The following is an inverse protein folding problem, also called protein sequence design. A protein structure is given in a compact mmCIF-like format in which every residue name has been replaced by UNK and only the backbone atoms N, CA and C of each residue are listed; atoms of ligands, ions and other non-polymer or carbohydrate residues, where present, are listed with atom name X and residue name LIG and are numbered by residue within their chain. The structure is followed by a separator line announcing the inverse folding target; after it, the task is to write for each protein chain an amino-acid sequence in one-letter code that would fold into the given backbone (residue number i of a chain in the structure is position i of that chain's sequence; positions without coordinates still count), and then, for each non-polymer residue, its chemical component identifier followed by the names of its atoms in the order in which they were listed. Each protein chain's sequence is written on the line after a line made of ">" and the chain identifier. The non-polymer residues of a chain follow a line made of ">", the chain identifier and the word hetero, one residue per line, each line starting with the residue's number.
data_IF_714735781053
#
_entry.id   IF_714735781053
#
_cell.length_a   1.000
_cell.length_b   1.000
_cell.length_c   1.000
_cell.angle_alpha   90.00
_cell.angle_beta   90.00
_cell.angle_gamma   90.00
#
_symmetry.space_group_name_H-M   'P 1'
#
loop_
_entity.id
_entity.type
_entity.pdbx_description
1 polymer ?
#
# COMPACT_ATOMS: atom_id res chain seq x y z
N UNK A 1 -1.89 -11.76 -12.60
CA UNK A 1 -3.13 -11.89 -13.30
C UNK A 1 -4.11 -11.75 -12.32
N UNK A 2 -4.60 -12.46 -11.54
CA UNK A 2 -6.00 -12.24 -10.77
C UNK A 2 -5.57 -11.17 -10.22
N UNK A 3 -4.75 -10.72 -9.34
CA UNK A 3 -4.37 -10.11 -8.42
C UNK A 3 -3.76 -8.62 -8.84
N UNK A 4 -3.83 -9.13 -10.20
CA UNK A 4 -4.29 -7.21 -11.02
C UNK A 4 -5.25 -7.00 -11.08
N UNK A 5 -6.56 -7.91 -11.72
CA UNK A 5 -7.59 -7.58 -11.94
C UNK A 5 -8.47 -6.96 -10.62
N UNK A 6 -7.92 -8.10 -9.30
CA UNK A 6 -8.59 -7.88 -7.86
C UNK A 6 -8.13 -5.88 -7.92
N UNK A 7 -7.18 -5.41 -8.33
CA UNK A 7 -6.92 -3.88 -8.19
C UNK A 7 -7.51 -3.53 -9.55
N UNK A 8 -7.56 -3.66 -10.63
CA UNK A 8 -8.57 -3.15 -11.55
C UNK A 8 -9.66 -2.75 -10.99
N UNK A 9 -10.37 -4.35 -10.45
CA UNK A 9 -11.83 -3.94 -10.27
C UNK A 9 -12.14 -3.00 -8.91
N UNK A 10 -10.90 -2.44 -8.05
CA UNK A 10 -11.26 -1.38 -6.93
C UNK A 10 -11.79 -2.40 -5.50
N UNK A 11 -11.21 -4.16 -5.43
CA UNK A 11 -11.37 -5.02 -4.85
C UNK A 11 -10.09 -5.20 -3.88
N UNK A 12 -10.25 -5.29 -2.46
CA UNK A 12 -9.17 -5.21 -1.42
C UNK A 12 -8.32 -6.45 -1.62
N UNK A 13 -7.05 -6.60 -1.72
CA UNK A 13 -5.80 -7.49 -1.29
C UNK A 13 -5.43 -7.79 -0.21
N UNK A 14 -5.61 -6.79 0.76
CA UNK A 14 -5.01 -7.02 1.96
C UNK A 14 -5.85 -6.68 2.84
N UNK A 15 -5.61 -7.18 4.21
CA UNK A 15 -7.21 -6.93 5.04
C UNK A 15 -7.54 -5.55 5.39
N UNK A 16 -6.39 -4.40 5.37
CA UNK A 16 -6.74 -3.23 5.31
C UNK A 16 -6.71 -2.52 4.22
N UNK A 17 -6.65 -3.05 3.29
CA UNK A 17 -7.08 -2.01 1.86
C UNK A 17 -8.30 -1.59 1.87
N UNK A 18 -8.71 -0.04 1.70
CA UNK A 18 -9.68 0.56 1.32
C UNK A 18 -10.65 -0.25 0.40
N UNK A 19 -10.64 -1.16 -0.82
CA UNK A 19 -11.17 -1.83 -1.25
C UNK A 19 -12.60 -2.75 -0.49
N UNK A 20 -13.25 -3.18 -1.73
CA UNK A 20 -14.48 -3.78 -1.16
C UNK A 20 -14.06 -5.34 -1.82
N UNK A 21 -14.84 -6.55 -0.52
CA UNK A 21 -14.83 -8.22 -0.60
C UNK A 21 -15.50 -7.88 -1.83
N UNK A 22 -14.76 -8.98 -2.58
CA UNK A 22 -15.79 -9.93 -3.68
C UNK A 22 -16.91 -10.30 -3.01
N UNK A 23 -17.80 -10.27 -3.67
CA UNK A 23 -18.95 -10.69 -3.45
C UNK A 23 -19.67 -11.43 -4.72
N UNK A 24 -19.96 -13.27 -3.92
CA UNK A 24 -20.17 -14.01 -5.25
C UNK A 24 -21.94 -14.22 -4.83
N UNK A 25 -22.76 -13.74 -5.97
CA UNK A 25 -24.27 -14.06 -5.76
C UNK A 25 -24.34 -15.73 -6.06
N UNK A 26 -25.80 -16.05 -5.94
CA UNK A 26 -26.33 -17.01 -5.95
C UNK A 26 -26.19 -17.19 -7.27
N UNK A 27 -26.21 -18.40 -7.67
CA UNK A 27 -26.51 -18.69 -9.37
C UNK A 27 -27.48 -18.75 -10.16
N UNK A 28 -27.66 -17.43 -10.93
CA UNK A 28 -29.05 -17.90 -11.46
C UNK A 28 -29.65 -16.02 -11.22
N UNK A 29 -29.84 -15.54 -10.86
CA UNK A 29 -30.21 -14.32 -11.01
C UNK A 29 -30.46 -13.19 -10.02
N UNK A 30 -29.33 -13.35 -8.82
CA UNK A 30 -28.84 -11.94 -8.27
C UNK A 30 -28.80 -10.49 -8.78
N UNK A 31 -29.08 -9.59 -8.31
CA UNK A 31 -28.91 -8.26 -9.05
C UNK A 31 -27.28 -7.96 -9.26
N UNK A 32 -27.07 -7.67 -10.18
CA UNK A 32 -25.64 -7.30 -10.06
C UNK A 32 -25.43 -5.96 -9.33
N UNK A 33 -24.22 -5.84 -8.80
CA UNK A 33 -23.33 -4.74 -7.98
C UNK A 33 -22.78 -3.98 -8.99
N UNK A 34 -22.34 -3.22 -8.79
CA UNK A 34 -21.74 -1.87 -9.25
C UNK A 34 -19.88 -2.98 -9.47
N UNK A 35 -19.75 -3.29 -8.44
CA UNK A 35 -18.56 -4.07 -8.62
C UNK A 35 -18.51 -5.42 -9.56
N UNK A 36 -19.58 -5.60 -9.84
CA UNK A 36 -19.95 -7.06 -10.05
C UNK A 36 -20.00 -6.69 -12.27
N UNK A 37 -20.10 -5.04 -12.11
CA UNK A 37 -19.93 -4.63 -13.59
C UNK A 37 -18.88 -4.25 -13.84
N UNK A 38 -18.25 -3.87 -13.32
CA UNK A 38 -16.91 -3.50 -13.30
C UNK A 38 -15.80 -5.20 -13.60
N UNK A 39 -16.32 -6.24 -12.76
CA UNK A 39 -15.42 -7.01 -13.04
C UNK A 39 -15.75 -7.67 -14.28
N UNK A 40 -17.39 -7.55 -14.92
CA UNK A 40 -17.80 -7.42 -16.41
C UNK A 40 -16.96 -7.51 -17.38
N UNK A 41 -16.81 -5.93 -17.24
CA UNK A 41 -15.85 -4.81 -18.35
C UNK A 41 -14.53 -5.35 -18.22
N UNK A 42 -14.03 -5.66 -16.56
CA UNK A 42 -12.26 -6.01 -17.05
C UNK A 42 -12.40 -7.32 -17.51
N UNK A 43 -13.10 -8.25 -17.37
CA UNK A 43 -13.48 -9.45 -18.17
C UNK A 43 -14.09 -8.99 -19.70
N UNK A 44 -14.66 -8.50 -20.28
CA UNK A 44 -14.81 -8.14 -21.30
C UNK A 44 -13.75 -7.34 -22.41
N UNK A 45 -12.77 -6.29 -21.40
CA UNK A 45 -11.40 -5.82 -21.49
C UNK A 45 -10.35 -6.76 -22.06
N UNK A 46 -10.24 -7.69 -21.20
CA UNK A 46 -9.20 -8.56 -21.13
C UNK A 46 -9.69 -9.94 -22.33
N UNK A 47 -10.74 -10.44 -21.86
CA UNK A 47 -11.14 -11.63 -23.71
C UNK A 47 -11.34 -10.86 -24.63
N UNK A 48 -11.63 -9.47 -25.01
CA UNK A 48 -12.12 -9.19 -26.26
C UNK A 48 -10.39 -8.06 -26.77
N UNK A 49 -9.59 -7.61 -26.33
CA UNK A 49 -8.07 -7.06 -26.21
C UNK A 49 -8.41 -5.87 -26.03
N UNK A 50 -9.62 -5.78 -25.81
CA UNK A 50 -9.54 -3.91 -25.89
C UNK A 50 -9.05 -3.05 -25.29
N UNK A 51 -8.50 -2.49 -26.22
CA UNK A 51 -7.54 -0.94 -25.97
C UNK A 51 -8.36 -0.14 -25.12
N UNK A 52 -7.33 0.98 -24.62
CA UNK A 52 -8.21 2.11 -23.79
C UNK A 52 -8.77 3.22 -24.42
N UNK A 53 -7.77 3.43 -25.66
CA UNK A 53 -7.77 4.32 -26.67
C UNK A 53 -9.06 4.28 -27.64
N UNK A 54 -9.33 3.04 -27.88
CA UNK A 54 -10.86 2.63 -28.55
C UNK A 54 -11.73 3.15 -27.90
N UNK A 55 -11.79 2.48 -26.42
CA UNK A 55 -12.99 2.66 -25.49
C UNK A 55 -12.85 2.86 -24.00
N UNK A 56 -13.51 4.01 -23.35
CA UNK A 56 -13.53 4.63 -22.06
C UNK A 56 -14.62 3.55 -21.42
N UNK A 57 -14.78 3.16 -20.11
CA UNK A 57 -15.73 2.99 -18.68
C UNK A 57 -15.72 3.90 -18.06
N UNK A 58 -17.00 4.49 -17.58
CA UNK A 58 -16.90 5.70 -16.61
C UNK A 58 -17.48 4.12 -15.31
N UNK A 59 -16.43 3.90 -14.25
CA UNK A 59 -17.25 3.22 -13.50
C UNK A 59 -18.41 3.88 -12.55
N UNK A 60 -19.27 3.12 -12.28
CA UNK A 60 -20.60 3.15 -12.11
C UNK A 60 -20.64 3.83 -11.09
N UNK A 61 -19.81 3.38 -9.74
CA UNK A 61 -19.22 4.29 -8.40
C UNK A 61 -19.31 5.32 -8.77
N UNK A 62 -18.44 5.65 -9.49
CA UNK A 62 -17.94 6.93 -9.45
C UNK A 62 -19.08 7.65 -9.86
N UNK A 63 -19.91 7.53 -11.03
CA UNK A 63 -20.73 8.13 -11.61
C UNK A 63 -21.62 8.49 -10.72
N UNK A 64 -22.37 7.52 -10.15
CA UNK A 64 -23.45 7.61 -8.91
C UNK A 64 -22.92 8.18 -7.45
N UNK A 65 -21.92 7.99 -7.22
CA UNK A 65 -21.51 8.94 -6.35
C UNK A 65 -21.52 10.56 -6.29
N UNK A 66 -20.63 10.69 -7.62
CA UNK A 66 -20.70 11.99 -8.32
C UNK A 66 -22.47 12.92 -8.62
N UNK A 67 -23.29 12.10 -8.98
CA UNK A 67 -24.80 11.98 -9.23
C UNK A 67 -25.18 12.27 -7.79
N UNK A 68 -25.45 11.49 -6.90
CA UNK A 68 -25.71 11.88 -5.61
C UNK A 68 -25.65 13.25 -4.73
N UNK A 69 -24.59 13.24 -4.82
CA UNK A 69 -24.19 14.45 -4.31
C UNK A 69 -24.60 16.05 -4.95
N UNK A 70 -24.68 15.79 -6.26
CA UNK A 70 -25.36 16.91 -7.34
C UNK A 70 -26.76 16.52 -7.40
N UNK A 71 -27.19 15.75 -6.80
CA UNK A 71 -29.25 15.65 -6.48
C UNK A 71 -29.61 15.55 -5.55
N UNK A 72 -28.83 15.16 -4.35
CA UNK A 72 -29.39 14.99 -2.73
C UNK A 72 -28.20 16.19 -2.41
N UNK A 73 -26.84 16.81 -2.68
CA UNK A 73 -26.40 17.69 -1.64
C UNK A 73 -25.41 16.98 -1.13
N UNK A 74 -24.76 18.25 -0.08
CA UNK A 74 -24.28 17.50 1.20
C UNK A 74 -24.86 17.32 2.54
N UNK A 75 -25.01 16.54 3.17
CA UNK A 75 -25.38 16.21 4.90
C UNK A 75 -26.20 17.87 5.45
N UNK A 76 -26.63 17.43 6.06
CA UNK A 76 -27.19 19.33 6.90
C UNK A 76 -26.29 19.49 7.58
N UNK A 77 -25.80 18.43 8.33
CA UNK A 77 -24.65 18.49 9.49
C UNK A 77 -23.46 18.80 9.05
N UNK A 78 -23.09 18.86 8.18
CA UNK A 78 -21.87 18.81 7.58
C UNK A 78 -20.52 20.29 7.77
N UNK A 79 -20.04 19.96 8.51
CA UNK A 79 -18.97 21.14 8.80
C UNK A 79 -18.50 21.80 7.55
N UNK A 80 -17.48 23.26 7.79
CA UNK A 80 -17.43 24.11 6.58
C UNK A 80 -16.13 23.44 6.21
N UNK A 81 -14.80 22.68 6.85
CA UNK A 81 -14.25 21.65 6.13
C UNK A 81 -14.66 21.00 5.54
N UNK A 82 -15.77 20.13 5.71
CA UNK A 82 -15.98 18.95 5.12
C UNK A 82 -16.59 19.34 3.72
N UNK A 83 -17.27 20.05 3.67
CA UNK A 83 -18.20 21.03 2.76
C UNK A 83 -17.00 21.24 1.81
N UNK A 84 -15.67 22.37 1.98
CA UNK A 84 -14.97 22.01 1.09
C UNK A 84 -13.97 21.10 0.75
N UNK A 85 -13.43 20.28 1.19
CA UNK A 85 -13.20 18.51 0.73
C UNK A 85 -14.56 18.08 -0.01
N UNK A 86 -15.05 17.79 0.65
CA UNK A 86 -16.32 17.39 -0.60
C UNK A 86 -16.74 18.10 -1.92
N UNK A 87 -16.42 19.15 -1.94
CA UNK A 87 -16.52 20.37 -2.96
C UNK A 87 -14.95 19.81 -4.14
N UNK A 88 -14.44 19.47 -3.58
CA UNK A 88 -12.59 19.41 -4.29
C UNK A 88 -12.65 17.96 -4.57
N UNK A 89 -13.03 17.31 -3.69
CA UNK A 89 -13.12 15.70 -4.45
C UNK A 89 -14.56 15.96 -5.73
N UNK A 90 -15.44 16.49 -4.92
CA UNK A 90 -16.66 16.21 -6.98
C UNK A 90 -16.20 16.67 -7.60
N UNK A 91 -15.45 17.68 -7.65
CA UNK A 91 -14.84 18.42 -9.04
C UNK A 91 -13.64 17.67 -9.28
N UNK A 92 -13.06 16.80 -8.51
CA UNK A 92 -11.93 15.93 -9.11
C UNK A 92 -12.81 14.61 -9.44
N UNK A 93 -14.13 14.43 -9.04
CA UNK A 93 -14.90 13.02 -9.37
C UNK A 93 -15.32 13.76 -11.53
N UNK A 94 -16.19 14.91 -11.23
CA UNK A 94 -16.12 15.43 -12.94
C UNK A 94 -15.10 15.33 -13.58
N UNK A 95 -13.94 16.07 -13.19
CA UNK A 95 -12.68 16.40 -13.87
C UNK A 95 -12.77 14.27 -14.83
N UNK A 96 -12.57 13.38 -13.80
CA UNK A 96 -11.90 12.35 -14.12
C UNK A 96 -13.29 11.91 -15.30
N UNK A 97 -14.80 11.52 -14.92
CA UNK A 97 -15.63 11.52 -15.77
C UNK A 97 -15.55 12.67 -17.45
N UNK A 98 -15.24 13.61 -16.81
CA UNK A 98 -15.26 14.34 -18.59
C UNK A 98 -14.29 14.22 -19.10
N UNK A 99 -12.53 13.98 -18.53
CA UNK A 99 -11.97 13.13 -18.99
C UNK A 99 -12.04 11.99 -19.87
N UNK A 100 -12.70 11.29 -19.19
CA UNK A 100 -12.90 9.91 -20.12
C UNK A 100 -13.93 9.72 -21.24
N UNK A 101 -15.15 11.13 -21.05
CA UNK A 101 -15.81 11.40 -22.16
C UNK A 101 -14.85 12.05 -23.11
N UNK A 102 -13.57 12.61 -23.12
CA UNK A 102 -12.55 13.36 -24.28
C UNK A 102 -12.36 12.67 -24.85
N UNK A 103 -11.89 11.21 -24.16
CA UNK A 103 -10.22 10.71 -24.23
C UNK A 103 -10.55 9.68 -25.68
N UNK A 104 -11.85 8.92 -25.21
CA UNK A 104 -11.90 7.58 -27.20
C UNK A 104 -13.12 7.81 -27.68
N UNK A 105 -13.39 7.53 -28.60
CA UNK A 105 -14.11 7.59 -29.58
C UNK A 105 -15.38 6.74 -29.04
N UNK A 106 -15.43 5.96 -28.14
CA UNK A 106 -16.57 5.28 -27.68
C UNK A 106 -16.40 5.56 -25.99
N UNK A 107 -17.58 5.40 -25.60
CA UNK A 107 -17.98 5.43 -24.36
C UNK A 107 -18.82 4.94 -23.69
N UNK A 108 -18.38 3.89 -22.77
CA UNK A 108 -19.82 3.18 -22.02
C UNK A 108 -19.68 3.56 -20.76
N UNK A 109 -21.01 3.86 -20.21
CA UNK A 109 -21.44 4.37 -18.98
C UNK A 109 -22.95 4.02 -18.61
N UNK A 110 -22.45 2.93 -17.49
CA UNK A 110 -23.42 2.35 -17.11
C UNK A 110 -24.28 3.09 -16.08
N UNK A 111 -25.55 3.76 -15.99
CA UNK A 111 -26.36 4.06 -14.91
C UNK A 111 -27.35 3.25 -14.04
N UNK A 112 -26.90 3.45 -12.63
CA UNK A 112 -27.87 3.51 -11.85
C UNK A 112 -28.51 4.14 -10.95
N UNK A 113 -30.11 3.69 -11.43
CA UNK A 113 -31.14 4.48 -10.72
C UNK A 113 -32.66 3.86 -10.49
N UNK A 114 -32.60 3.93 -8.75
CA UNK A 114 -34.01 3.38 -8.67
C UNK A 114 -33.74 1.84 -8.40
N UNK A 115 -32.92 0.71 -8.01
CA UNK A 115 -32.83 -0.16 -7.91
C UNK A 115 -32.82 -0.74 -9.55
N UNK A 116 -32.79 -0.06 -10.55
CA UNK A 116 -32.17 -1.06 -11.86
C UNK A 116 -30.92 0.02 -12.75
N UNK A 117 -30.19 -0.86 -13.55
CA UNK A 117 -29.24 -0.95 -14.57
C UNK A 117 -29.79 -0.31 -15.38
N UNK A 118 -29.20 0.99 -16.47
CA UNK A 118 -29.26 1.59 -17.64
C UNK A 118 -28.03 1.52 -18.19
N UNK A 119 -28.13 1.49 -19.57
CA UNK A 119 -26.56 1.79 -20.29
C UNK A 119 -26.89 3.19 -20.95
N UNK A 120 -25.87 4.17 -21.13
CA UNK A 120 -25.85 5.12 -21.94
C UNK A 120 -24.60 4.84 -22.67
N UNK A 121 -24.49 5.44 -23.78
CA UNK A 121 -23.29 4.97 -24.76
C UNK A 121 -23.28 5.75 -25.41
N UNK A 122 -21.77 6.69 -25.89
CA UNK A 122 -21.44 7.58 -26.64
C UNK A 122 -20.24 7.28 -27.54
N UNK A 123 -20.13 7.97 -28.63
CA UNK A 123 -20.02 7.59 -29.98
C UNK A 123 -19.47 9.05 -30.35
N UNK A 124 -18.09 8.75 -30.64
CA UNK A 124 -17.49 10.24 -31.44
C UNK A 124 -17.41 9.91 -32.91
N UNK A 125 -17.92 10.62 -34.13
CA UNK A 125 -17.68 10.36 -35.30
C UNK A 125 -17.44 11.91 -35.72
N UNK A 126 -16.35 12.28 -35.99
CA UNK A 126 -15.80 13.23 -36.40
C UNK A 126 -15.68 14.21 -35.26
N UNK A 127 -16.68 15.42 -35.57
CA UNK A 127 -17.43 16.40 -34.68
C UNK A 127 -18.49 16.27 -34.14
N UNK A 128 -19.39 14.97 -34.38
CA UNK A 128 -20.38 14.56 -34.32
C UNK A 128 -20.47 13.87 -32.75
N UNK A 129 -20.97 13.74 -31.75
CA UNK A 129 -21.47 13.05 -30.48
C UNK A 129 -22.77 12.20 -30.93
N UNK A 130 -22.70 10.99 -31.23
CA UNK A 130 -24.11 10.18 -31.30
C UNK A 130 -24.08 9.66 -29.83
N UNK A 131 -25.27 9.73 -28.99
CA UNK A 131 -25.89 9.18 -28.20
C UNK A 131 -26.59 7.84 -27.74
N UNK A 132 -26.67 7.21 -27.41
CA UNK A 132 -27.86 5.59 -27.45
C UNK A 132 -27.92 5.81 -25.98
N UNK A 133 -29.03 5.40 -25.75
CA UNK A 133 -29.69 5.06 -24.13
C UNK A 133 -30.80 3.32 -24.02
N UNK A 134 -29.62 3.01 -23.51
CA UNK A 134 -30.49 1.53 -23.40
C UNK A 134 -31.25 0.95 -21.43
N UNK A 135 -32.63 0.75 -21.81
CA UNK A 135 -33.09 -0.03 -20.93
C UNK A 135 -33.65 -1.29 -21.00
N UNK A 136 -33.16 -1.72 -20.63
CA UNK A 136 -34.11 -3.41 -19.82
C UNK A 136 -35.83 -3.70 -19.60
N UNK A 137 -36.48 -2.86 -19.08
CA UNK A 137 -37.63 -2.65 -18.63
C UNK A 137 -38.31 -2.77 -19.91
N UNK A 138 -39.45 -3.70 -19.65
CA UNK A 138 -40.57 -3.94 -20.55
C UNK A 138 -41.21 -2.30 -20.89
N UNK A 139 -41.59 -1.43 -19.97
CA UNK A 139 -41.45 0.15 -19.56
C UNK A 139 -40.34 0.71 -18.96
N UNK A 140 -39.79 1.56 -19.82
CA UNK A 140 -38.66 2.26 -19.28
C UNK A 140 -39.16 3.06 -18.14
N UNK A 141 -37.73 3.06 -17.48
CA UNK A 141 -37.68 3.72 -16.14
C UNK A 141 -38.07 5.29 -16.53
N UNK A 142 -38.56 6.55 -16.19
CA UNK A 142 -38.45 7.25 -16.29
C UNK A 142 -37.32 8.15 -15.77
N UNK A 143 -37.69 7.87 -14.55
CA UNK A 143 -36.01 8.14 -13.10
C UNK A 143 -35.25 7.82 -13.77
N UNK A 144 -34.54 6.55 -14.01
CA UNK A 144 -33.38 6.03 -14.73
C UNK A 144 -33.05 6.84 -16.28
N UNK A 145 -34.09 7.14 -16.92
CA UNK A 145 -33.57 8.08 -17.99
C UNK A 145 -33.45 9.79 -17.59
N UNK A 146 -34.32 10.33 -16.36
CA UNK A 146 -34.05 11.54 -16.24
C UNK A 146 -32.65 12.08 -15.40
N UNK A 147 -32.57 10.47 -14.58
CA UNK A 147 -30.48 11.12 -13.95
C UNK A 147 -29.79 10.66 -15.04
N UNK A 148 -29.96 10.05 -15.81
CA UNK A 148 -28.60 10.12 -17.04
C UNK A 148 -28.83 10.91 -18.05
N UNK A 149 -29.97 11.50 -18.20
CA UNK A 149 -30.04 12.68 -19.40
C UNK A 149 -29.56 13.95 -17.99
N UNK A 150 -29.60 14.11 -16.61
CA UNK A 150 -29.44 15.57 -16.01
C UNK A 150 -27.38 15.28 -16.15
N UNK A 151 -27.09 13.97 -15.56
CA UNK A 151 -25.84 13.65 -15.86
C UNK A 151 -24.95 13.98 -17.35
N UNK A 152 -25.27 13.64 -18.28
CA UNK A 152 -24.90 14.00 -19.62
C UNK A 152 -24.98 15.78 -19.64
N UNK A 153 -26.23 16.00 -19.47
CA UNK A 153 -26.82 17.70 -19.64
C UNK A 153 -25.44 17.86 -18.65
N UNK A 154 -25.42 18.07 -17.47
CA UNK A 154 -24.40 18.58 -16.72
C UNK A 154 -22.88 18.31 -17.39
N UNK A 155 -22.78 17.56 -17.38
CA UNK A 155 -21.35 16.84 -18.11
C UNK A 155 -20.44 17.31 -19.02
N UNK A 156 -21.84 17.65 -20.07
CA UNK A 156 -21.19 18.16 -21.28
C UNK A 156 -22.39 18.42 -22.33
N UNK A 157 -23.37 19.32 -21.50
CA UNK A 157 -24.24 19.87 -22.18
C UNK A 157 -25.01 18.71 -23.19
N UNK A 158 -24.92 17.39 -23.36
CA UNK A 158 -25.25 17.21 -24.37
C UNK A 158 -26.75 16.49 -24.05
N UNK A 159 -28.07 16.13 -25.15
CA UNK A 159 -29.05 15.90 -24.89
C UNK A 159 -29.33 13.91 -25.07
N UNK A 160 -30.20 13.36 -24.28
CA UNK A 160 -30.16 12.13 -24.05
C UNK A 160 -31.22 11.62 -24.81
N UNK A 161 -31.16 11.06 -26.01
CA UNK A 161 -32.82 9.93 -26.54
C UNK A 161 -33.12 9.65 -25.69
N UNK A 162 -34.81 9.15 -26.08
CA UNK A 162 -35.17 7.79 -25.54
C UNK A 162 -34.63 6.61 -25.39
N UNK A 163 -35.29 5.35 -24.93
CA UNK A 163 -34.75 4.43 -25.56
C UNK A 163 -34.67 3.55 -27.16
N UNK A 164 -33.31 3.22 -27.05
CA UNK A 164 -32.69 2.85 -28.24
C UNK A 164 -32.86 1.31 -28.37
N UNK A 165 -32.90 0.63 -27.60
CA UNK A 165 -33.14 -1.14 -27.30
C UNK A 165 -34.42 -1.10 -27.39
N UNK A 166 -35.17 -2.54 -28.55
CA UNK A 166 -36.09 -3.40 -27.81
C UNK A 166 -36.17 -3.87 -27.17
N UNK A 167 -35.36 -5.30 -26.72
CA UNK A 167 -34.94 -6.02 -26.16
C UNK A 167 -35.19 -5.48 -24.63
N UNK A 168 -36.26 -6.35 -23.82
CA UNK A 168 -36.44 -6.42 -22.51
C UNK A 168 -36.19 -7.48 -21.61
N UNK A 169 -35.93 -7.71 -20.55
CA UNK A 169 -35.80 -8.31 -19.60
C UNK A 169 -37.11 -8.90 -19.12
N UNK A 170 -37.03 -10.12 -18.95
CA UNK A 170 -38.61 -11.06 -17.80
C UNK A 170 -39.12 -9.78 -16.88
N UNK A 171 -40.38 -9.28 -16.90
CA UNK A 171 -41.25 -8.89 -16.04
C UNK A 171 -40.34 -9.64 -14.46
N UNK A 172 -39.80 -8.75 -13.62
CA UNK A 172 -39.33 -8.74 -11.89
C UNK A 172 -37.99 -9.52 -11.64
N UNK A 173 -37.22 -9.81 -13.17
CA UNK A 173 -35.87 -10.27 -13.58
C UNK A 173 -35.08 -9.34 -13.23
N UNK A 174 -33.93 -9.55 -12.33
CA UNK A 174 -32.80 -8.72 -11.68
C UNK A 174 -31.70 -9.12 -12.42
N UNK A 175 -31.78 -9.28 -14.19
CA UNK A 175 -30.96 -9.00 -15.06
C UNK A 175 -30.33 -7.92 -15.74
N UNK A 176 -30.44 -6.85 -15.42
CA UNK A 176 -30.62 -5.54 -16.06
C UNK A 176 -28.81 -5.12 -16.06
N UNK A 177 -28.48 -5.65 -15.35
CA UNK A 177 -26.98 -5.24 -15.20
C UNK A 177 -25.94 -6.32 -16.00
N UNK A 178 -26.93 -7.67 -16.47
CA UNK A 178 -26.18 -8.28 -17.51
C UNK A 178 -26.60 -8.08 -18.79
N UNK A 179 -27.82 -7.09 -18.59
CA UNK A 179 -28.22 -6.63 -20.29
C UNK A 179 -26.87 -5.51 -20.30
N UNK A 180 -27.12 -5.07 -19.52
CA UNK A 180 -25.96 -3.97 -19.72
C UNK A 180 -24.59 -4.36 -20.37
N UNK A 181 -24.02 -5.55 -19.44
CA UNK A 181 -23.12 -5.98 -20.23
C UNK A 181 -22.75 -6.76 -21.30
N UNK A 182 -24.00 -6.82 -21.71
CA UNK A 182 -24.34 -8.01 -22.81
C UNK A 182 -24.42 -6.94 -24.23
N UNK A 183 -25.00 -5.41 -23.69
CA UNK A 183 -24.54 -4.47 -24.94
C UNK A 183 -23.71 -3.50 -24.92
N UNK A 184 -22.80 -3.60 -23.51
CA UNK A 184 -21.13 -2.95 -23.62
C UNK A 184 -20.71 -4.11 -24.54
N UNK A 185 -20.70 -5.56 -24.92
CA UNK A 185 -20.05 -6.20 -25.75
C UNK A 185 -20.64 -6.17 -27.28
N UNK A 186 -21.88 -6.07 -27.47
CA UNK A 186 -22.43 -5.52 -28.75
C UNK A 186 -21.53 -4.32 -29.58
N UNK A 187 -21.44 -3.27 -28.50
CA UNK A 187 -21.14 -2.10 -28.88
C UNK A 187 -19.65 -2.15 -28.96
N UNK A 188 -19.11 -2.79 -28.31
CA UNK A 188 -17.26 -2.90 -28.32
C UNK A 188 -17.28 -3.50 -29.47
N UNK A 189 -17.77 -5.15 -29.97
CA UNK A 189 -17.75 -5.99 -30.73
C UNK A 189 -18.06 -4.74 -32.26
N UNK A 190 -18.74 -3.99 -32.39
CA UNK A 190 -19.26 -3.66 -33.55
C UNK A 190 -18.47 -2.35 -33.85
N UNK A 191 -18.16 -1.57 -33.06
CA UNK A 191 -17.55 -0.07 -33.02
C UNK A 191 -15.93 -0.24 -32.84
N UNK A 192 -15.19 -0.98 -31.78
CA UNK A 192 -13.91 -1.30 -31.56
C UNK A 192 -13.25 -2.44 -31.98
N UNK A 193 -13.97 -3.23 -32.34
CA UNK A 193 -13.10 -4.82 -33.08
C UNK A 193 -13.70 -4.70 -34.80
N UNK A 194 -14.75 -3.91 -34.80
CA UNK A 194 -15.17 -3.86 -36.49
C UNK A 194 -15.48 -5.43 -36.94
N UNK A 195 -16.38 -6.00 -36.07
CA UNK A 195 -17.33 -6.95 -35.78
C UNK A 195 -19.01 -7.04 -35.74
N UNK A 196 -19.51 -6.33 -36.97
CA UNK A 196 -20.92 -5.98 -36.56
C UNK A 196 -21.63 -6.98 -36.35
N UNK A 197 -20.97 -8.40 -37.50
CA UNK A 197 -22.01 -9.85 -37.03
C UNK A 197 -22.19 -10.18 -35.88
N UNK A 198 -20.82 -9.85 -34.91
CA UNK A 198 -20.75 -10.31 -34.06
C UNK A 198 -22.15 -9.33 -32.67
N UNK A 199 -22.25 -8.54 -33.17
CA UNK A 199 -23.00 -7.83 -32.78
C UNK A 199 -24.34 -7.69 -33.05
N UNK A 200 -25.26 -8.34 -33.95
CA UNK A 200 -26.31 -8.59 -34.01
C UNK A 200 -27.15 -9.57 -33.57
N UNK A 201 -27.72 -9.42 -32.49
CA UNK A 201 -28.35 -10.33 -32.12
C UNK A 201 -29.35 -10.32 -30.73
N UNK A 202 -30.19 -10.78 -29.80
CA UNK A 202 -30.53 -10.67 -28.95
C UNK A 202 -29.63 -10.43 -27.63
N UNK A 203 -29.22 -9.37 -26.44
CA UNK A 203 -28.52 -9.49 -25.75
C UNK A 203 -28.44 -10.97 -25.14
N UNK A 204 -27.62 -10.98 -24.84
CA UNK A 204 -27.30 -12.55 -23.85
C UNK A 204 -27.34 -12.78 -22.40
N UNK A 205 -27.98 -11.82 -21.81
CA UNK A 205 -27.88 -11.54 -20.14
C UNK A 205 -27.59 -12.97 -19.46
N UNK A 206 -28.28 -13.99 -19.67
CA UNK A 206 -27.76 -15.82 -19.30
C UNK A 206 -26.55 -15.86 -18.98
N UNK A 207 -25.71 -15.90 -20.16
CA UNK A 207 -24.17 -15.84 -20.41
C UNK A 207 -23.83 -14.74 -19.65
N UNK A 208 -23.87 -13.66 -19.81
CA UNK A 208 -22.68 -12.71 -18.39
C UNK A 208 -23.45 -12.91 -17.23
N UNK A 209 -24.50 -13.40 -16.84
CA UNK A 209 -24.64 -13.56 -15.56
C UNK A 209 -23.70 -14.82 -14.95
N UNK A 210 -23.89 -15.93 -16.29
CA UNK A 210 -23.11 -16.83 -15.72
C UNK A 210 -21.63 -16.65 -15.71
N UNK A 211 -20.96 -15.92 -16.53
CA UNK A 211 -19.55 -15.49 -17.07
C UNK A 211 -18.88 -14.43 -15.80
N UNK A 212 -19.93 -13.55 -15.10
CA UNK A 212 -19.84 -13.12 -14.01
C UNK A 212 -19.33 -13.76 -12.69
N UNK A 213 -20.46 -14.86 -12.18
CA UNK A 213 -20.41 -15.43 -11.47
C UNK A 213 -19.40 -16.31 -11.48
N UNK A 214 -18.95 -16.77 -12.50
CA UNK A 214 -17.71 -17.96 -12.62
C UNK A 214 -16.75 -17.36 -12.25
N UNK A 215 -15.81 -16.17 -12.60
CA UNK A 215 -15.21 -15.19 -12.34
C UNK A 215 -14.91 -14.38 -11.21
N UNK A 216 -16.05 -14.13 -10.10
CA UNK A 216 -16.39 -13.48 -8.92
C UNK A 216 -16.24 -14.84 -8.11
N UNK A 217 -16.37 -16.15 -8.09
CA UNK A 217 -16.05 -17.46 -7.39
C UNK A 217 -14.54 -17.47 -7.30
N UNK A 218 -14.12 -17.27 -8.98
CA UNK A 218 -12.52 -17.42 -9.09
C UNK A 218 -11.75 -16.26 -7.84
N UNK A 219 -12.45 -15.16 -8.13
CA UNK A 219 -11.38 -13.26 -7.84
C UNK A 219 -11.79 -13.68 -6.02
N UNK A 220 -13.35 -14.58 -5.81
CA UNK A 220 -12.75 -14.74 -4.28
C UNK A 220 -12.15 -15.66 -3.85
N UNK A 221 -11.77 -16.53 -4.52
CA UNK A 221 -10.93 -17.83 -4.25
C UNK A 221 -9.25 -17.27 -4.01
N UNK A 222 -9.45 -16.32 -5.02
CA UNK A 222 -8.06 -15.42 -4.99
C UNK A 222 -7.48 -14.49 -3.89
N UNK A 223 -8.87 -14.07 -3.27
CA UNK A 223 -8.94 -12.98 -2.39
C UNK A 223 -8.63 -13.51 -1.04
N UNK A 224 -9.18 -14.51 -0.66
CA UNK A 224 -9.50 -15.28 0.54
C UNK A 224 -7.38 -15.54 0.72
N UNK A 225 -7.37 -16.27 -0.14
CA UNK A 225 -5.93 -16.76 -0.32
C UNK A 225 -4.99 -15.34 -0.17
N UNK A 226 -4.80 -14.65 -0.90
CA UNK A 226 -3.99 -13.25 -0.80
C UNK A 226 -3.92 -12.50 0.83
N UNK A 227 -5.69 -12.39 1.49
CA UNK A 227 -6.09 -11.89 2.95
C UNK A 227 -5.59 -12.86 3.88
N UNK A 228 -5.12 -14.37 3.66
CA UNK A 228 -4.46 -15.68 4.38
C UNK A 228 -3.09 -15.16 4.62
N UNK A 229 -2.68 -15.17 3.29
CA UNK A 229 -1.02 -15.39 3.37
C UNK A 229 -0.97 -13.54 4.07
N UNK A 230 -1.32 -12.69 3.57
CA UNK A 230 -0.78 -11.40 4.19
C UNK A 230 -0.98 -11.46 6.09
N UNK A 231 -2.48 -12.28 6.34
CA UNK A 231 -2.28 -12.46 7.43
C UNK A 231 -1.35 -13.32 7.94
N UNK A 232 -1.05 -14.03 7.77
CA UNK A 232 0.33 -15.24 8.20
C UNK A 232 1.65 -14.18 8.17
N UNK A 233 1.60 -13.97 7.16
CA UNK A 233 2.96 -12.94 7.20
C UNK A 233 3.25 -12.03 7.89
N UNK A 234 2.31 -11.31 8.48
CA UNK A 234 2.16 -9.87 10.07
C UNK A 234 2.23 -10.90 11.13
N UNK A 235 1.63 -12.10 11.15
CA UNK A 235 1.84 -12.35 12.89
C UNK A 235 3.18 -13.16 12.73
N UNK A 236 3.58 -13.55 11.17
CA UNK A 236 5.34 -13.88 11.55
C UNK A 236 6.13 -12.85 11.83
N UNK A 237 5.62 -11.75 11.25
CA UNK A 237 6.85 -10.64 11.22
C UNK A 237 6.54 -9.75 12.98
N UNK A 238 5.26 -10.52 13.17
CA UNK A 238 4.61 -9.55 15.09
C UNK A 238 5.71 -10.64 16.03
N UNK A 239 5.91 -11.87 15.66
CA UNK A 239 6.62 -12.89 16.32
C UNK A 239 7.99 -11.99 16.63
N UNK A 240 8.20 -12.27 15.00
CA UNK A 240 10.24 -12.14 15.14
C UNK A 240 10.23 -10.60 15.61
N UNK A 241 9.54 -9.52 15.50
CA UNK A 241 9.19 -8.40 16.33
C UNK A 241 9.67 -8.15 18.15
N UNK A 242 8.89 -9.38 18.37
CA UNK A 242 8.79 -9.93 19.92
C UNK A 242 9.54 -10.37 20.20
N UNK A 243 10.48 -11.50 19.10
CA UNK A 243 11.74 -12.03 19.76
C UNK A 243 12.76 -11.38 19.71
N UNK A 244 12.52 -10.16 18.81
CA UNK A 244 13.71 -8.97 18.65
C UNK A 244 14.10 -8.12 19.95
N UNK A 245 12.70 -7.40 20.35
CA UNK A 245 12.62 -7.14 21.46
C UNK A 245 12.95 -7.75 22.82
N UNK A 246 12.60 -8.43 22.90
CA UNK A 246 13.04 -9.83 24.31
C UNK A 246 14.93 -9.72 24.11
N UNK A 247 15.26 -10.16 22.86
CA UNK A 247 17.16 -9.91 22.99
C UNK A 247 17.52 -8.79 23.03
N UNK A 248 16.81 -7.15 22.91
CA UNK A 248 17.12 -6.35 22.87
C UNK A 248 17.59 -5.86 24.41
N UNK A 249 16.26 -6.58 24.96
CA UNK A 249 16.27 -5.90 26.47
C UNK A 249 17.01 -6.73 27.10
N UNK A 250 17.28 -8.15 26.89
CA UNK A 250 18.56 -8.69 27.52
C UNK A 250 20.10 -8.19 27.11
N UNK A 251 19.97 -8.09 25.86
CA UNK A 251 21.54 -7.05 25.93
C UNK A 251 21.85 -5.93 26.38
N UNK A 252 20.28 -5.21 26.20
CA UNK A 252 20.56 -4.17 27.78
C UNK A 252 21.05 -4.39 28.80
N UNK A 253 20.06 -5.19 29.15
CA UNK A 253 20.42 -5.60 30.64
C UNK A 253 22.03 -6.31 31.31
N UNK A 254 21.89 -6.70 30.09
CA UNK A 254 23.55 -7.22 30.35
C UNK A 254 24.81 -6.38 29.99
N UNK A 255 24.28 -5.03 29.07
CA UNK A 255 25.31 -4.01 29.05
C UNK A 255 25.44 -3.11 30.22
N UNK A 256 24.00 -2.77 31.26
CA UNK A 256 23.53 -2.44 32.37
C UNK A 256 24.37 -3.10 33.45
N UNK A 257 24.55 -4.40 33.56
CA UNK A 257 25.28 -5.05 34.48
C UNK A 257 26.92 -5.34 34.31
N UNK A 258 27.35 -5.44 33.31
CA UNK A 258 28.56 -4.90 32.95
C UNK A 258 29.15 -3.59 32.94
N UNK A 259 27.75 -2.22 32.90
CA UNK A 259 29.03 -1.37 33.35
C UNK A 259 28.65 -1.30 35.14
N UNK A 260 28.04 -1.28 36.02
CA UNK A 260 27.71 -2.12 37.24
C UNK A 260 29.02 -2.60 37.52
N UNK A 261 29.35 -3.96 36.90
CA UNK A 261 30.36 -4.55 37.42
C UNK A 261 31.91 -3.53 37.28
N UNK A 262 31.88 -2.59 35.77
CA UNK A 262 32.86 -2.23 35.82
C UNK A 262 32.84 -1.11 36.75
N UNK A 263 32.19 -0.22 37.20
CA UNK A 263 31.93 0.50 38.17
C UNK A 263 32.33 0.36 39.28
N UNK A 264 32.33 -0.90 39.82
CA UNK A 264 32.67 -1.69 41.12
C UNK A 264 33.94 -1.53 40.98
N UNK A 265 34.23 -2.80 40.04
CA UNK A 265 36.16 -2.59 39.94
C UNK A 265 36.55 -1.09 39.79
N UNK A 266 35.76 -0.05 39.21
CA UNK A 266 36.55 1.50 39.75
C UNK A 266 36.90 1.64 40.74
N UNK A 267 35.53 1.75 41.67
CA UNK A 267 35.44 1.98 42.76
C UNK A 267 36.25 1.81 43.39
N UNK A 268 36.05 -0.05 43.58
CA UNK A 268 37.58 -0.86 44.19
C UNK A 268 38.71 -0.08 43.77
N UNK A 269 38.98 -0.05 42.76
CA UNK A 269 40.91 0.20 42.49
C UNK A 269 40.80 1.98 43.08
N UNK A 270 40.07 2.89 43.27
CA UNK A 270 40.14 4.15 43.65
C UNK A 270 40.04 3.97 45.39
N UNK A 271 39.31 2.53 45.88
CA UNK A 271 39.36 2.90 47.23
C UNK A 271 41.04 2.35 47.69
N UNK A 272 41.29 1.37 46.65
CA UNK A 272 42.82 0.84 46.80
C UNK A 272 43.71 2.12 46.67
N UNK A 273 43.54 3.20 46.19
CA UNK A 273 44.19 4.18 45.72
C UNK A 273 44.49 5.22 47.03
N UNK A 274 43.17 5.11 47.94
CA UNK A 274 43.55 5.97 48.75
C UNK A 274 43.94 5.26 50.62
N UNK A 275 44.56 3.93 50.18
CA UNK A 275 45.49 3.40 51.23
C UNK A 275 46.95 3.78 50.46
N UNK A 276 47.99 4.86 50.77
CA UNK A 276 49.16 4.23 50.58
C UNK A 276 49.88 4.02 51.90
N UNK A 277 49.91 2.76 51.83
CA UNK A 277 50.62 1.98 53.24
C UNK A 277 51.90 2.90 53.64
N UNK A 278 51.84 4.01 54.33
CA UNK A 278 53.46 4.23 55.05
C UNK A 278 54.44 3.01 55.16
N UNK A 279 55.65 2.76 53.97
CA UNK A 279 56.98 2.08 54.32
C UNK A 279 56.95 1.25 53.10
N UNK A 280 56.12 1.23 51.73
CA UNK A 280 56.64 0.39 50.71
C UNK A 280 57.00 1.38 49.27
N UNK A 281 58.05 0.75 48.86
CA UNK A 281 58.21 1.40 47.57
C UNK A 281 57.39 1.48 46.38
N UNK A 282 56.46 2.90 46.32
CA UNK A 282 55.64 2.63 44.73
C UNK A 282 55.82 3.82 43.96
N UNK A 283 54.85 4.01 43.42
CA UNK A 283 55.09 4.30 41.95
C UNK A 283 55.08 5.97 42.39
N UNK A 284 53.80 6.01 43.21
CA UNK A 284 54.24 7.76 44.13
C UNK A 284 55.36 8.20 44.78
N UNK A 285 56.40 7.47 45.11
CA UNK A 285 57.30 7.47 45.34
C UNK A 285 58.46 8.29 44.93
N UNK A 286 58.17 7.92 43.70
CA UNK A 286 59.32 8.48 42.69
C UNK A 286 59.57 9.74 42.29
N UNK A 287 60.32 10.19 41.89
CA UNK A 287 60.66 11.59 41.34
C UNK A 287 59.40 12.26 39.97
N UNK A 288 58.68 13.43 39.77
CA UNK A 288 58.44 13.37 38.59
C UNK A 288 59.13 13.06 37.12
N UNK A 289 59.99 12.95 37.33
CA UNK A 289 60.98 11.99 36.18
C UNK A 289 60.83 10.72 35.92
N UNK A 290 61.01 10.28 36.95
CA UNK A 290 60.89 9.06 37.10
C UNK A 290 59.20 8.32 37.20
N UNK A 291 58.06 9.00 37.27
CA UNK A 291 57.23 9.09 36.90
C UNK A 291 56.55 8.78 35.69
N UNK A 292 56.72 10.27 34.89
CA UNK A 292 56.41 10.25 33.57
C UNK A 292 57.50 8.87 32.84
N UNK A 293 58.47 8.21 32.88
CA UNK A 293 58.92 7.44 32.34
C UNK A 293 58.64 5.89 32.23
N UNK A 294 57.88 5.85 33.60
CA UNK A 294 57.12 4.54 34.12
C UNK A 294 55.72 4.32 33.14
N UNK A 295 55.14 5.87 33.48
CA UNK A 295 53.78 5.86 32.46
C UNK A 295 54.12 5.88 31.21
N UNK A 296 54.77 6.67 30.28
CA UNK A 296 55.68 5.92 29.10
C UNK A 296 55.59 4.68 28.88
N UNK A 297 56.27 4.28 29.66
CA UNK A 297 56.69 2.39 29.53
C UNK A 297 55.28 1.50 29.56
N UNK A 298 54.57 1.76 30.32
CA UNK A 298 53.43 1.13 30.47
C UNK A 298 52.55 2.01 29.07
N UNK A 299 52.39 2.66 29.05
CA UNK A 299 51.53 2.61 27.59
C UNK A 299 52.04 2.72 26.44
N UNK A 300 53.65 2.91 26.14
CA UNK A 300 53.68 2.44 24.62
C UNK A 300 54.44 1.20 24.84
N UNK A 301 54.81 0.07 25.67
CA UNK A 301 55.96 -0.61 25.92
C UNK A 301 57.45 -1.04 25.58
N UNK A 302 57.55 0.35 24.83
CA UNK A 302 59.12 0.52 24.65
C UNK A 302 60.47 0.63 25.74
N UNK A 303 60.86 -0.14 26.15
CA UNK A 303 61.48 -0.10 27.75
C UNK A 303 63.15 0.03 27.21
N UNK A 304 63.62 -0.07 28.23
CA UNK A 304 65.04 0.57 28.46
C UNK A 304 66.07 -0.49 29.00
N UNK A 305 65.77 -1.63 28.69
CA UNK A 305 66.26 -3.08 29.32
C UNK A 305 67.83 -3.05 28.09
N UNK A 306 68.78 -3.78 28.59
CA UNK A 306 70.41 -3.59 28.37
C UNK A 306 69.94 -4.51 26.70
N UNK A 307 69.15 -4.78 26.39
CA UNK A 307 68.95 -5.27 25.21
C UNK A 307 68.24 -4.29 23.74
N UNK A 308 67.49 -3.20 24.43
CA UNK A 308 66.44 -2.36 24.07
C UNK A 308 66.82 -0.64 24.15
N UNK A 309 68.32 -1.12 24.91
CA UNK A 309 69.21 0.50 24.64
C UNK A 309 69.49 1.30 23.80
N UNK A 310 69.52 0.31 22.64
CA UNK A 310 70.34 0.74 21.46
C UNK A 310 69.24 -0.25 20.25
N UNK A 311 67.76 -0.08 20.27
CA UNK A 311 67.08 -0.43 18.67
C UNK A 311 66.20 0.31 19.33
N UNK A 312 65.47 0.82 17.89
CA UNK A 312 64.24 1.39 17.81
C UNK A 312 62.73 0.80 17.77
N UNK A 313 62.78 -0.51 18.86
CA UNK A 313 61.88 -1.20 19.02
C UNK A 313 61.78 -1.75 19.97
N UNK A 314 60.91 -1.66 21.16
CA UNK A 314 61.04 -2.13 22.51
C UNK A 314 60.23 -3.21 22.47
N UNK A 315 61.26 -4.34 23.21
CA UNK A 315 60.28 -5.70 23.23
C UNK A 315 59.75 -5.61 24.19
N UNK A 316 58.69 -6.88 24.15
CA UNK A 316 57.62 -7.19 25.01
C UNK A 316 58.21 -7.74 26.49
N UNK A 317 59.44 -8.03 26.92
CA UNK A 317 60.21 -7.65 28.07
C UNK A 317 60.22 -6.73 28.62
N UNK A 318 59.66 -5.33 28.07
CA UNK A 318 59.85 -4.12 28.67
C UNK A 318 58.06 -3.54 29.64
N UNK A 319 57.89 -3.81 30.47
CA UNK A 319 56.96 -3.26 31.03
C UNK A 319 57.44 -2.21 32.09
N UNK A 320 55.49 -1.49 32.55
CA UNK A 320 55.96 -0.29 33.12
C UNK A 320 56.53 -0.97 34.98
N UNK A 321 56.60 -2.17 35.01
CA UNK A 321 56.39 -2.78 35.90
C UNK A 321 58.05 -3.11 36.35
N UNK A 322 58.61 -3.35 35.22
CA UNK A 322 60.24 -3.24 35.05
C UNK A 322 61.21 -1.92 35.48
N UNK A 323 60.39 -0.65 34.73
CA UNK A 323 60.70 1.22 34.96
C UNK A 323 60.44 1.30 36.19
N UNK A 324 59.42 0.72 36.95
CA UNK A 324 59.17 0.75 38.63
C UNK A 324 60.13 0.40 39.08
N UNK A 325 60.80 -0.75 39.15
CA UNK A 325 61.45 -1.05 39.96
C UNK A 325 62.96 -0.57 39.56
N UNK A 326 63.24 0.04 38.06
CA UNK A 326 64.46 0.76 37.81
C UNK A 326 64.89 1.74 38.56
N UNK A 327 63.66 2.74 38.77
CA UNK A 327 63.43 4.19 38.94
C UNK A 327 63.28 4.49 40.37
N UNK A 328 62.73 3.06 41.30
CA UNK A 328 63.17 2.70 42.62
C UNK A 328 64.13 2.34 43.31
N UNK A 329 65.35 1.85 42.44
CA UNK A 329 66.60 1.58 42.78
C UNK A 329 67.94 2.78 42.62
N UNK A 330 67.16 3.40 41.69
CA UNK A 330 68.16 4.30 40.97
C UNK A 330 68.13 5.84 41.91
N UNK A 331 66.51 6.07 42.55
CA UNK A 331 65.89 7.10 43.16
C UNK A 331 66.45 6.24 44.82
N UNK A 332 67.23 5.40 45.01
CA UNK A 332 67.70 4.79 46.89
C UNK A 332 66.62 4.44 47.72
N UNK A 333 65.30 3.74 47.17
CA UNK A 333 64.23 3.23 47.81
C UNK A 333 64.55 1.86 48.23
N UNK A 334 65.90 0.91 47.36
CA UNK A 334 65.93 0.14 47.95
C UNK A 334 68.00 0.16 48.16
N UNK A 335 68.34 -0.34 49.46
CA UNK A 335 69.24 -0.44 49.31
C UNK A 335 70.20 -1.83 49.04
N UNK A 336 71.06 -1.64 48.38
CA UNK A 336 71.45 -3.61 47.54
C UNK A 336 72.31 -4.16 49.16
N UNK A 337 71.40 -5.13 49.20
CA UNK A 337 72.03 -6.39 49.96
C UNK A 337 72.31 -7.61 48.50
#
# INVERSE_FOLDING_TARGET
>A
MLQSWLWDCGLKLEPEDPGDDVTVSSQGGDWLLDQRLNVGWELLKFGAGLQESAVQYVPPDLLQTWMRLETEGAHPDADEEFLLRLAAVQENRRKVIVQKLDKAAVVLMPVYCSEHWTLVVVQKVGDEVLVEYRDSLQTASEESWQAAAKALKVLKGWELPRRCNTAAQPPGSALCGAFVLSWMEQVCRKLCLNEPACSMGWPNAALWSARTWTVSKMLKKEQDKQIAEAKALQLKNEAIRKKQKAVDEKNLKKQEQLEKIKGKVEASAKESWLKVPAGKPCLENLSKEGQLDVADKENTGQGSCSRCRWGDVGCLNCSGAKALKYWLKKEGFYDEF
#
